data_IF_652736342239
#
_entry.id   IF_652736342239
#
_cell.length_a   1.000
_cell.length_b   1.000
_cell.length_c   1.000
_cell.angle_alpha   90.00
_cell.angle_beta   90.00
_cell.angle_gamma   90.00
#
_symmetry.space_group_name_H-M   'P 1'
#
loop_
_entity.id
_entity.type
_entity.pdbx_description
1 polymer ?
#
# COMPACT_ATOMS: atom_id res chain seq x y z
N UNK A 1 53.65 -15.74 48.86
CA UNK A 1 53.13 -16.70 47.98
C UNK A 1 51.68 -16.40 48.21
N UNK A 2 50.78 -15.21 47.68
CA UNK A 2 49.26 -14.85 47.16
C UNK A 2 49.18 -14.83 45.40
N UNK A 3 48.34 -15.36 44.77
CA UNK A 3 47.69 -15.90 43.44
C UNK A 3 46.90 -14.68 43.58
N UNK A 4 46.97 -13.89 42.71
CA UNK A 4 45.39 -13.21 42.21
C UNK A 4 44.80 -14.21 41.27
N UNK A 5 43.83 -13.65 41.35
CA UNK A 5 42.86 -14.84 41.05
C UNK A 5 42.23 -12.96 39.69
N UNK A 6 42.48 -13.35 38.56
CA UNK A 6 41.63 -12.14 37.02
C UNK A 6 40.41 -13.10 36.96
N UNK A 7 39.53 -12.67 37.36
CA UNK A 7 38.17 -13.20 36.88
C UNK A 7 37.71 -12.27 35.99
N UNK A 8 37.90 -13.29 34.23
CA UNK A 8 37.09 -12.28 33.03
C UNK A 8 35.88 -12.22 32.84
N UNK A 9 35.50 -11.25 33.07
CA UNK A 9 34.18 -11.01 32.65
C UNK A 9 33.49 -11.11 31.49
N UNK A 10 33.27 -12.09 30.99
CA UNK A 10 32.66 -12.49 29.33
C UNK A 10 31.16 -11.63 29.95
N UNK A 11 31.13 -10.72 29.17
CA UNK A 11 29.88 -9.76 28.76
C UNK A 11 29.10 -10.55 27.81
N UNK A 12 28.10 -11.30 27.82
CA UNK A 12 27.09 -11.72 26.63
C UNK A 12 26.42 -10.90 25.90
N UNK A 13 26.72 -10.14 24.81
CA UNK A 13 26.37 -9.59 23.85
C UNK A 13 25.18 -10.58 23.23
N UNK A 14 23.99 -10.42 23.84
CA UNK A 14 23.03 -10.95 23.08
C UNK A 14 22.21 -9.67 22.15
N UNK A 15 22.88 -9.89 20.43
CA UNK A 15 22.26 -9.34 19.57
C UNK A 15 20.64 -9.98 19.12
N UNK A 16 19.59 -8.93 20.09
CA UNK A 16 18.05 -9.54 19.42
C UNK A 16 18.55 -9.42 17.85
N UNK A 17 18.32 -10.25 17.32
CA UNK A 17 18.45 -10.06 15.71
C UNK A 17 16.49 -10.30 15.58
N UNK A 18 15.72 -8.70 15.36
CA UNK A 18 14.69 -8.63 14.80
C UNK A 18 14.63 -9.50 13.95
N UNK A 19 13.85 -10.35 13.77
CA UNK A 19 13.22 -11.03 12.54
C UNK A 19 12.72 -9.92 11.39
N UNK A 20 13.31 -9.48 10.73
CA UNK A 20 13.24 -8.88 9.43
C UNK A 20 12.33 -9.60 8.49
N UNK A 21 11.15 -8.84 8.41
CA UNK A 21 9.80 -9.34 7.86
C UNK A 21 10.66 -9.74 6.35
N UNK A 22 10.77 -11.28 6.08
CA UNK A 22 11.04 -11.68 4.91
C UNK A 22 9.59 -11.47 3.77
N UNK A 23 9.94 -10.62 3.06
CA UNK A 23 9.17 -10.33 1.67
C UNK A 23 9.97 -10.37 0.34
N UNK A 24 9.60 -11.97 -0.21
CA UNK A 24 10.29 -11.74 -1.22
C UNK A 24 9.78 -11.42 -2.11
N UNK A 25 10.73 -11.03 -3.79
CA UNK A 25 9.92 -10.64 -4.95
C UNK A 25 8.27 -11.57 -5.60
N UNK A 26 7.54 -10.63 -5.88
CA UNK A 26 6.50 -11.58 -6.88
C UNK A 26 6.86 -13.15 -7.56
N UNK A 27 6.82 -13.83 -7.53
CA UNK A 27 6.98 -15.29 -7.62
C UNK A 27 6.56 -15.45 -9.14
N UNK A 28 7.45 -15.40 -9.98
CA UNK A 28 7.30 -15.51 -11.54
C UNK A 28 6.85 -16.93 -12.04
N UNK A 29 6.28 -18.03 -11.35
CA UNK A 29 5.36 -19.29 -11.99
C UNK A 29 4.61 -18.50 -12.75
N UNK A 30 5.55 -18.79 -13.92
CA UNK A 30 4.58 -18.33 -15.41
C UNK A 30 3.24 -19.28 -15.69
N UNK A 31 3.21 -20.23 -15.41
CA UNK A 31 1.81 -21.23 -15.44
C UNK A 31 1.07 -20.28 -15.05
N UNK A 32 1.18 -19.81 -13.71
CA UNK A 32 -0.48 -18.83 -12.81
C UNK A 32 0.10 -17.24 -12.51
N UNK A 33 0.98 -16.62 -12.88
CA UNK A 33 1.53 -15.60 -12.47
C UNK A 33 2.80 -15.20 -12.42
N UNK A 34 3.21 -14.02 -12.26
CA UNK A 34 2.48 -12.91 -12.08
C UNK A 34 1.99 -12.32 -13.53
N UNK A 35 0.64 -12.38 -13.57
CA UNK A 35 0.13 -11.26 -14.95
C UNK A 35 0.46 -9.45 -14.72
N UNK A 36 0.38 -8.94 -15.87
CA UNK A 36 -0.33 -7.53 -15.46
C UNK A 36 -1.61 -6.92 -15.31
N UNK A 37 -2.16 -6.44 -14.82
CA UNK A 37 -3.32 -5.82 -13.95
C UNK A 37 -3.38 -4.33 -15.30
N UNK A 38 -2.60 -4.05 -15.58
CA UNK A 38 -2.18 -2.85 -16.61
C UNK A 38 -2.07 -3.34 -18.16
N UNK A 39 -1.63 -4.76 -18.79
CA UNK A 39 -1.75 -5.39 -19.60
C UNK A 39 -2.98 -5.61 -19.95
N UNK A 40 -3.56 -5.62 -21.23
CA UNK A 40 -4.78 -5.73 -21.85
C UNK A 40 -4.52 -7.38 -22.19
N UNK A 41 -3.55 -7.65 -22.22
CA UNK A 41 -3.57 -9.05 -23.40
C UNK A 41 -3.88 -10.11 -21.87
N UNK A 42 -2.67 -9.91 -20.70
CA UNK A 42 -3.16 -10.20 -19.16
C UNK A 42 -4.41 -10.18 -18.97
N UNK A 43 -5.04 -9.16 -19.14
CA UNK A 43 -6.48 -8.84 -18.89
C UNK A 43 -7.61 -9.58 -19.45
N UNK A 44 -7.13 -9.79 -20.59
CA UNK A 44 -8.20 -10.49 -21.54
C UNK A 44 -8.47 -12.02 -21.14
N UNK A 45 -7.20 -12.79 -20.78
CA UNK A 45 -6.86 -13.85 -21.16
C UNK A 45 -6.81 -14.35 -19.54
N UNK A 46 -6.35 -13.59 -18.52
CA UNK A 46 -5.99 -14.82 -17.29
C UNK A 46 -7.08 -14.16 -15.90
N UNK A 47 -7.54 -12.72 -16.26
CA UNK A 47 -8.00 -11.72 -15.66
C UNK A 47 -9.32 -12.81 -15.25
N UNK A 48 -10.41 -13.50 -15.79
CA UNK A 48 -11.42 -13.41 -15.92
C UNK A 48 -11.29 -15.29 -14.61
N UNK A 49 -10.62 -15.95 -15.52
CA UNK A 49 -10.39 -16.68 -14.58
C UNK A 49 -9.92 -16.88 -13.12
N UNK A 50 -8.58 -15.41 -12.88
CA UNK A 50 -8.75 -15.51 -11.69
C UNK A 50 -9.72 -14.81 -10.75
N UNK A 51 -10.61 -14.09 -11.04
CA UNK A 51 -11.51 -13.19 -10.60
C UNK A 51 -12.72 -14.50 -10.43
N UNK A 52 -13.04 -15.30 -10.99
CA UNK A 52 -14.47 -16.07 -11.28
C UNK A 52 -14.09 -16.71 -10.40
N UNK A 53 -12.90 -17.79 -9.57
CA UNK A 53 -12.46 -18.50 -8.55
C UNK A 53 -12.07 -17.82 -7.36
N UNK A 54 -11.66 -16.74 -7.61
CA UNK A 54 -11.01 -15.66 -6.40
C UNK A 54 -11.21 -14.20 -5.78
N UNK A 55 -12.41 -13.87 -6.81
CA UNK A 55 -12.21 -12.29 -6.84
C UNK A 55 -13.99 -11.72 -7.23
N UNK A 56 -15.12 -12.49 -7.04
CA UNK A 56 -16.13 -12.26 -6.53
C UNK A 56 -16.48 -11.00 -5.69
N UNK A 57 -17.47 -10.27 -6.14
CA UNK A 57 -18.02 -9.60 -5.39
C UNK A 57 -18.36 -9.74 -3.50
N UNK A 58 -18.58 -10.95 -3.08
CA UNK A 58 -18.28 -11.21 -1.65
C UNK A 58 -16.95 -11.22 -1.38
N UNK A 59 -15.45 -11.49 -2.10
CA UNK A 59 -14.39 -10.89 -1.95
C UNK A 59 -13.73 -10.09 -1.48
N UNK A 60 -14.28 -8.98 -2.85
CA UNK A 60 -14.32 -7.81 -2.86
C UNK A 60 -14.78 -6.69 -1.51
N UNK A 61 -15.89 -7.31 -1.19
CA UNK A 61 -16.64 -6.41 -0.04
C UNK A 61 -16.24 -7.13 1.53
N UNK A 62 -15.30 -8.32 1.41
CA UNK A 62 -14.97 -8.90 2.54
C UNK A 62 -16.15 -9.75 3.42
N UNK A 63 -17.14 -10.10 2.83
CA UNK A 63 -18.25 -10.67 3.55
C UNK A 63 -17.38 -12.14 3.64
N UNK A 64 -17.40 -12.99 2.65
CA UNK A 64 -17.09 -14.01 2.28
C UNK A 64 -16.14 -14.52 1.55
N UNK A 65 -15.15 -15.65 1.60
CA UNK A 65 -14.32 -16.59 0.68
C UNK A 65 -14.85 -17.13 -0.24
N UNK A 66 -14.36 -16.98 -1.53
CA UNK A 66 -15.23 -17.79 -2.58
C UNK A 66 -14.77 -19.03 -2.49
N UNK A 67 -13.59 -19.20 -2.45
CA UNK A 67 -12.93 -21.14 -2.49
C UNK A 67 -12.05 -21.29 -1.48
N UNK A 68 -12.58 -20.35 -0.06
CA UNK A 68 -11.94 -20.56 1.16
C UNK A 68 -12.52 -18.99 1.67
N UNK A 69 -11.11 -18.90 2.94
CA UNK A 69 -11.27 -17.77 3.49
C UNK A 69 -10.66 -16.15 2.68
N UNK A 70 -11.56 -15.07 2.84
CA UNK A 70 -11.03 -14.05 2.11
C UNK A 70 -9.64 -13.75 2.05
N UNK A 71 -8.62 -13.69 3.52
CA UNK A 71 -7.35 -13.52 2.89
C UNK A 71 -6.81 -14.10 2.39
N UNK A 72 -7.09 -15.31 1.76
CA UNK A 72 -6.95 -16.28 1.01
C UNK A 72 -6.96 -16.77 -0.45
N UNK A 73 -7.75 -16.00 -0.87
CA UNK A 73 -8.31 -15.85 -1.93
C UNK A 73 -8.02 -14.17 -2.62
N UNK A 74 -7.86 -13.01 -1.60
CA UNK A 74 -7.03 -12.00 -1.98
C UNK A 74 -5.52 -12.23 -2.21
N UNK A 75 -4.68 -13.77 -0.90
CA UNK A 75 -3.23 -14.24 -1.43
C UNK A 75 -3.03 -14.45 -2.90
N UNK A 76 -4.58 -15.49 -3.05
CA UNK A 76 -4.36 -16.24 -4.34
C UNK A 76 -4.50 -14.93 -5.90
N UNK A 77 -5.48 -13.70 -5.49
CA UNK A 77 -5.28 -13.30 -6.48
C UNK A 77 -4.01 -12.21 -6.62
N UNK A 78 -3.28 -11.37 -5.59
CA UNK A 78 -2.43 -10.72 -5.23
C UNK A 78 -1.23 -11.50 -6.03
N UNK A 79 -1.17 -12.86 -5.82
CA UNK A 79 0.10 -14.03 -6.17
C UNK A 79 0.30 -13.67 -7.53
N UNK A 80 -1.41 -14.00 -8.58
CA UNK A 80 -1.30 -14.38 -9.81
C UNK A 80 -1.56 -12.75 -10.33
N UNK A 81 -1.65 -11.69 -9.80
CA UNK A 81 -2.16 -10.15 -10.44
C UNK A 81 -1.58 -9.44 -8.98
N UNK A 82 0.24 -8.98 -8.63
CA UNK A 82 0.03 -8.45 -7.62
C UNK A 82 0.10 -7.05 -7.80
N UNK A 83 -0.08 -6.24 -8.89
CA UNK A 83 -0.79 -5.00 -8.95
C UNK A 83 -2.62 -5.08 -9.46
N UNK A 84 -3.10 -5.89 -8.85
CA UNK A 84 -4.58 -6.26 -9.15
C UNK A 84 -5.11 -4.93 -7.80
N UNK A 85 -5.32 -3.74 -8.42
CA UNK A 85 -5.69 -2.78 -7.78
C UNK A 85 -6.97 -3.31 -6.47
N UNK A 86 -7.89 -3.55 -7.21
CA UNK A 86 -9.31 -3.83 -6.31
C UNK A 86 -8.73 -4.91 -5.31
N UNK A 87 -8.43 -5.71 -5.36
CA UNK A 87 -7.39 -6.83 -4.16
C UNK A 87 -6.91 -5.73 -3.50
N UNK A 88 -5.87 -5.26 -3.82
CA UNK A 88 -5.04 -4.23 -2.90
C UNK A 88 -5.88 -3.57 -2.03
N UNK A 89 -6.68 -2.72 -2.58
CA UNK A 89 -7.66 -1.42 -1.81
C UNK A 89 -8.41 -3.11 -0.50
N UNK A 90 -9.10 -4.33 -0.63
CA UNK A 90 -9.54 -5.01 -0.46
C UNK A 90 -9.12 -5.51 0.88
N UNK A 91 -7.44 -5.92 0.70
CA UNK A 91 -6.58 -6.29 1.54
C UNK A 91 -6.57 -5.31 2.62
N UNK A 92 -6.02 -3.62 2.19
CA UNK A 92 -6.29 -2.75 2.56
C UNK A 92 -7.22 -2.39 3.96
N UNK A 93 -8.39 -2.73 3.40
CA UNK A 93 -9.92 -2.74 4.23
C UNK A 93 -9.88 -3.54 5.35
N UNK A 94 -9.70 -4.55 4.98
CA UNK A 94 -9.10 -5.85 5.66
C UNK A 94 -8.35 -5.88 7.07
N UNK A 95 -7.33 -5.32 6.76
CA UNK A 95 -6.15 -5.32 7.49
C UNK A 95 -6.96 -3.99 8.19
N UNK A 96 -7.12 -2.85 7.96
CA UNK A 96 -8.01 -2.01 8.97
C UNK A 96 -8.75 -2.62 9.55
N UNK A 97 -9.84 -3.27 9.11
CA UNK A 97 -10.90 -3.99 9.99
C UNK A 97 -10.31 -4.92 10.65
N UNK A 98 -9.41 -5.60 10.69
CA UNK A 98 -8.49 -6.16 11.68
C UNK A 98 -7.78 -5.63 12.87
N UNK A 99 -7.41 -3.98 12.55
CA UNK A 99 -6.56 -3.36 13.12
C UNK A 99 -5.43 -4.16 13.07
N UNK A 100 -4.21 -4.94 12.13
CA UNK A 100 -3.42 -5.51 11.84
C UNK A 100 -3.12 -5.60 10.44
N UNK A 101 -1.05 -4.99 10.57
CA UNK A 101 -0.63 -4.70 9.49
C UNK A 101 -0.52 -6.15 8.46
N UNK A 102 -0.67 -7.38 9.31
CA UNK A 102 -0.75 -8.85 8.54
C UNK A 102 -2.20 -9.48 9.36
N UNK A 103 -3.54 -9.38 8.33
CA UNK A 103 -4.49 -10.26 8.79
C UNK A 103 -4.50 -11.56 9.07
N UNK A 104 -5.23 -12.09 9.85
CA UNK A 104 -5.02 -13.66 10.06
C UNK A 104 -4.91 -14.46 8.92
N UNK A 105 -4.07 -15.49 9.03
CA UNK A 105 -3.68 -16.16 7.94
C UNK A 105 -3.14 -15.63 6.74
N UNK A 106 -2.54 -14.51 6.97
CA UNK A 106 -1.90 -13.60 5.62
C UNK A 106 -0.75 -13.94 5.42
N UNK A 107 -0.26 -14.65 4.31
CA UNK A 107 1.15 -15.33 3.89
C UNK A 107 1.84 -14.06 4.07
N UNK A 108 1.61 -12.55 3.70
CA UNK A 108 3.25 -11.88 3.94
C UNK A 108 1.79 -10.76 4.79
N UNK A 109 2.41 -9.70 5.06
CA UNK A 109 2.35 -8.36 5.27
C UNK A 109 1.55 -7.55 3.95
N UNK A 110 0.97 -6.72 4.73
CA UNK A 110 -0.15 -5.86 3.52
C UNK A 110 1.25 -4.90 3.17
N UNK A 111 2.05 -3.95 4.10
CA UNK A 111 3.23 -3.23 3.31
C UNK A 111 3.69 -4.36 2.30
N UNK A 112 3.96 -5.95 2.74
CA UNK A 112 5.04 -6.41 1.56
C UNK A 112 3.99 -6.97 0.53
N UNK A 113 2.83 -6.65 0.37
CA UNK A 113 2.10 -6.85 -0.69
C UNK A 113 1.93 -5.94 -1.64
N UNK A 114 2.23 -4.60 -1.30
CA UNK A 114 2.97 -3.55 -2.22
C UNK A 114 3.65 -3.13 -2.47
N UNK A 115 5.23 -3.50 -1.83
CA UNK A 115 6.44 -3.86 -2.65
C UNK A 115 6.44 -4.89 -3.27
N UNK A 116 5.38 -6.05 -3.13
CA UNK A 116 5.60 -7.34 -4.63
C UNK A 116 4.86 -6.57 -5.45
N UNK A 117 3.98 -5.67 -5.64
CA UNK A 117 3.32 -4.93 -6.84
C UNK A 117 4.01 -3.89 -7.20
N UNK A 118 4.94 -3.18 -6.44
CA UNK A 118 5.63 -2.03 -6.94
C UNK A 118 7.12 -2.70 -8.20
N UNK A 119 7.49 -3.89 -7.02
CA UNK A 119 8.35 -4.57 -7.38
C UNK A 119 8.25 -5.12 -8.87
N UNK A 120 6.88 -5.86 -8.85
CA UNK A 120 6.32 -5.78 -10.63
C UNK A 120 6.06 -5.47 -11.33
N UNK A 121 5.48 -4.19 -10.96
CA UNK A 121 4.67 -2.79 -12.33
C UNK A 121 5.16 -1.40 -11.36
N UNK A 122 6.11 -1.40 -11.48
CA UNK A 122 7.17 0.15 -10.97
C UNK A 122 5.87 1.19 -11.66
N UNK A 123 5.93 0.86 -12.61
CA UNK A 123 5.29 2.41 -13.60
C UNK A 123 3.68 2.26 -13.52
N UNK A 124 2.98 1.84 -11.91
CA UNK A 124 1.22 1.46 -12.11
C UNK A 124 1.10 2.83 -11.22
N UNK A 125 0.36 3.39 -11.82
CA UNK A 125 0.51 4.89 -10.43
C UNK A 125 -0.89 4.43 -9.48
N UNK A 126 -1.31 3.68 -9.66
CA UNK A 126 -2.47 3.31 -8.91
C UNK A 126 -2.43 2.38 -7.86
N UNK A 127 -1.34 1.74 -7.93
CA UNK A 127 -0.37 0.87 -6.82
C UNK A 127 0.33 1.97 -6.00
N UNK A 128 1.03 2.96 -6.61
CA UNK A 128 1.70 4.16 -5.67
C UNK A 128 -0.04 4.33 -4.92
N UNK A 129 -0.69 5.03 -5.63
CA UNK A 129 -1.67 5.71 -5.12
C UNK A 129 -2.66 5.01 -4.12
N UNK A 130 -2.85 3.51 -3.60
CA UNK A 130 -3.24 2.53 -2.98
C UNK A 130 -2.35 2.65 -2.25
N UNK A 131 -0.92 2.42 -2.00
CA UNK A 131 -0.07 2.36 -1.11
C UNK A 131 0.82 3.56 -0.40
N UNK A 132 0.36 4.59 -1.24
CA UNK A 132 0.11 5.73 0.11
C UNK A 132 -0.85 6.07 0.75
N UNK A 133 -2.24 5.73 0.53
CA UNK A 133 -3.28 5.24 1.32
C UNK A 133 -3.11 4.43 2.20
N UNK A 134 -2.72 2.87 2.41
CA UNK A 134 -2.58 2.52 3.25
C UNK A 134 -1.47 3.46 4.54
N UNK A 135 -0.44 3.73 3.94
CA UNK A 135 0.15 4.36 4.63
C UNK A 135 0.14 5.35 5.61
N UNK A 136 -0.54 5.95 4.66
CA UNK A 136 -1.32 7.21 5.45
C UNK A 136 -2.56 7.05 6.62
N UNK A 137 -3.43 6.00 6.22
CA UNK A 137 -4.14 4.96 7.18
C UNK A 137 -3.36 4.60 8.46
N UNK A 138 -2.07 4.00 8.34
CA UNK A 138 -1.35 3.92 9.28
C UNK A 138 -0.20 5.01 9.48
N UNK A 139 -0.95 6.19 9.83
CA UNK A 139 -0.48 7.33 10.36
C UNK A 139 1.05 7.78 9.99
N UNK A 140 1.60 7.09 8.63
CA UNK A 140 3.07 7.85 7.69
C UNK A 140 3.37 8.53 6.98
N UNK A 141 2.12 9.95 7.22
CA UNK A 141 2.27 10.99 6.24
C UNK A 141 3.31 11.19 5.62
N UNK A 142 4.69 11.16 5.97
CA UNK A 142 6.08 11.13 4.62
C UNK A 142 5.87 10.32 4.15
N UNK A 143 6.09 8.71 4.70
CA UNK A 143 5.84 7.46 3.60
C UNK A 143 5.06 7.99 2.55
N UNK A 144 3.80 8.08 3.11
CA UNK A 144 2.36 8.82 1.94
C UNK A 144 2.68 9.24 0.61
N UNK A 145 3.41 10.72 1.14
CA UNK A 145 3.82 11.50 0.66
C UNK A 145 4.61 11.35 -0.47
N UNK A 146 5.86 10.38 -0.58
CA UNK A 146 6.39 10.19 -1.65
C UNK A 146 6.24 8.92 -2.10
N UNK A 147 4.71 8.42 -1.89
CA UNK A 147 4.29 7.47 -2.80
C UNK A 147 3.13 8.30 -3.80
N UNK A 148 2.58 9.25 -3.19
CA UNK A 148 2.12 9.83 -3.50
C UNK A 148 2.38 11.11 -5.17
N UNK A 149 3.57 11.43 -4.73
CA UNK A 149 4.72 11.87 -5.29
C UNK A 149 5.16 11.28 -6.70
N UNK A 150 5.41 10.05 -6.41
CA UNK A 150 5.39 8.60 -7.56
C UNK A 150 4.02 8.32 -8.45
N UNK A 151 3.29 8.84 -7.69
CA UNK A 151 1.93 8.24 -8.66
C UNK A 151 1.64 9.42 -9.18
N UNK A 152 1.86 10.98 -8.52
CA UNK A 152 1.84 12.07 -9.76
C UNK A 152 2.41 12.00 -11.12
N UNK A 153 3.98 11.87 -11.02
CA UNK A 153 5.09 11.82 -11.65
C UNK A 153 4.65 10.70 -12.81
N UNK A 154 3.56 9.57 -12.69
CA UNK A 154 3.20 9.04 -13.12
C UNK A 154 1.96 8.80 -13.81
N UNK A 155 1.60 9.92 -13.21
CA UNK A 155 -0.48 10.31 -13.60
C UNK A 155 -0.55 11.96 -13.26
N UNK A 156 0.38 12.82 -14.06
CA UNK A 156 0.48 14.22 -13.45
C UNK A 156 -0.83 15.18 -12.98
N UNK A 157 -1.57 14.80 -13.50
CA UNK A 157 -3.36 15.42 -13.81
C UNK A 157 -4.48 14.64 -12.89
N UNK A 158 -4.16 13.58 -12.10
CA UNK A 158 -4.71 12.99 -11.66
C UNK A 158 -5.30 13.80 -10.28
N UNK A 159 -7.27 13.52 -10.58
CA UNK A 159 -7.23 14.52 -9.51
C UNK A 159 -7.23 13.75 -7.83
N UNK A 160 -7.24 12.88 -8.15
CA UNK A 160 -7.30 11.71 -6.41
C UNK A 160 -5.36 12.03 -5.95
N UNK A 161 -4.87 11.49 -6.51
CA UNK A 161 -3.21 11.67 -6.73
C UNK A 161 -3.12 13.31 -5.99
N UNK A 162 -3.75 14.00 -6.60
CA UNK A 162 -3.24 15.30 -6.62
C UNK A 162 -3.52 16.01 -4.50
N UNK A 163 -5.01 15.69 -4.82
CA UNK A 163 -5.60 15.83 -3.57
C UNK A 163 -5.04 15.02 -2.13
N UNK A 164 -5.12 14.12 -2.11
CA UNK A 164 -4.11 13.08 -1.60
C UNK A 164 -2.79 13.69 -1.09
N UNK A 165 -1.89 14.28 -2.24
CA UNK A 165 -0.83 14.52 -1.85
C UNK A 165 -0.66 15.87 -1.22
N UNK A 166 -1.95 16.54 -1.35
CA UNK A 166 -2.16 18.19 -0.54
C UNK A 166 -2.81 17.63 0.66
N UNK A 167 -3.21 16.74 0.81
CA UNK A 167 -3.82 16.19 1.78
C UNK A 167 -2.77 16.36 3.13
N UNK A 168 -1.66 14.96 2.84
CA UNK A 168 -0.15 14.88 3.38
C UNK A 168 0.26 16.07 3.72
N UNK A 169 1.06 16.97 2.48
CA UNK A 169 1.49 18.45 2.26
C UNK A 169 0.53 19.00 4.09
N UNK A 170 -0.65 19.31 3.92
CA UNK A 170 -0.98 19.66 4.93
C UNK A 170 -0.84 19.14 6.44
N UNK A 171 -0.85 17.68 6.46
CA UNK A 171 -0.75 17.35 7.66
C UNK A 171 0.62 17.53 8.37
N UNK A 172 1.67 17.53 7.17
CA UNK A 172 2.94 17.92 7.54
C UNK A 172 3.28 19.64 7.93
N UNK A 173 2.66 19.94 7.86
CA UNK A 173 2.38 21.83 8.16
C UNK A 173 3.25 22.29 6.69
N UNK A 174 2.98 21.77 5.62
CA UNK A 174 3.50 22.15 4.67
C UNK A 174 2.30 23.32 4.00
N UNK A 175 1.57 24.19 4.15
CA UNK A 175 0.63 24.91 3.86
C UNK A 175 0.71 25.31 2.65
N UNK A 176 1.52 25.82 1.71
CA UNK A 176 1.89 26.79 0.80
C UNK A 176 1.98 25.27 -0.55
N UNK A 177 2.65 24.22 -0.37
CA UNK A 177 2.83 23.05 -1.19
C UNK A 177 1.08 22.43 -1.03
N UNK A 178 0.68 22.51 0.01
CA UNK A 178 -0.76 21.77 0.34
C UNK A 178 -1.40 22.87 -0.43
N UNK A 179 -1.93 23.88 -0.48
CA UNK A 179 -2.64 24.71 -1.26
C UNK A 179 -2.16 24.88 -2.76
N UNK A 180 -1.28 24.59 -3.13
CA UNK A 180 -0.83 24.19 -4.76
C UNK A 180 -1.48 23.24 -5.42
N UNK A 181 -1.26 22.10 -4.53
CA UNK A 181 -2.40 20.61 -4.83
C UNK A 181 -3.85 20.42 -4.89
N UNK A 182 -4.08 21.80 -3.46
CA UNK A 182 -5.08 21.85 -3.42
C UNK A 182 -5.88 22.09 -4.92
N UNK A 183 -5.52 23.78 -5.50
CA UNK A 183 -5.83 24.44 -6.68
C UNK A 183 -6.26 23.43 -7.91
N UNK A 184 -4.91 22.68 -7.65
CA UNK A 184 -4.87 21.71 -8.87
C UNK A 184 -5.53 20.51 -9.04
N UNK A 185 -6.15 20.14 -7.49
CA UNK A 185 -6.83 19.02 -7.70
C UNK A 185 -8.36 19.33 -7.95
N UNK A 186 -8.54 20.67 -7.32
CA UNK A 186 -9.96 21.47 -8.04
C UNK A 186 -10.11 21.47 -8.92
N UNK A 187 -9.36 22.59 -9.81
CA UNK A 187 -9.35 22.64 -11.06
C UNK A 187 -8.99 21.34 -11.92
N UNK A 188 -8.56 20.46 -11.51
CA UNK A 188 -8.69 19.11 -12.15
C UNK A 188 -10.30 17.87 -12.08
N UNK A 189 -11.34 18.83 -11.39
CA UNK A 189 -12.10 18.42 -11.13
C UNK A 189 -12.63 17.13 -9.78
N UNK A 190 -11.69 17.81 -8.75
CA UNK A 190 -12.14 16.52 -7.50
C UNK A 190 -13.41 17.23 -6.67
N UNK A 191 -13.95 16.50 -6.00
CA UNK A 191 -15.44 16.81 -5.99
C UNK A 191 -15.03 17.21 -4.48
N UNK A 192 -14.22 16.50 -3.88
CA UNK A 192 -14.26 16.47 -2.27
C UNK A 192 -13.54 18.18 -1.26
N UNK A 193 -14.38 18.61 -0.90
CA UNK A 193 -13.93 19.91 0.05
C UNK A 193 -12.97 19.78 1.26
N UNK A 194 -12.81 19.02 1.67
CA UNK A 194 -12.13 18.49 2.95
C UNK A 194 -11.07 19.33 2.82
N UNK A 195 -9.79 19.08 2.15
CA UNK A 195 -8.82 19.76 1.89
C UNK A 195 -8.97 21.45 1.96
N UNK A 196 -9.93 21.92 1.07
CA UNK A 196 -10.11 23.07 1.07
C UNK A 196 -10.62 24.03 2.80
N UNK A 197 -11.66 23.38 3.11
CA UNK A 197 -12.08 23.69 4.35
C UNK A 197 -10.65 23.50 5.80
N UNK A 198 -10.19 22.83 5.74
CA UNK A 198 -8.99 22.53 6.35
C UNK A 198 -7.99 23.68 5.93
N UNK A 199 -7.49 24.08 4.68
CA UNK A 199 -6.87 25.14 4.59
C UNK A 199 -7.41 26.51 5.03
N UNK A 200 -8.63 26.88 4.70
CA UNK A 200 -9.36 27.99 5.27
C UNK A 200 -9.35 28.07 6.18
N UNK A 201 -9.53 26.91 7.54
CA UNK A 201 -9.61 27.19 9.08
C UNK A 201 -8.07 27.27 9.11
N UNK A 202 -7.23 26.94 8.93
CA UNK A 202 -5.71 27.47 9.44
C UNK A 202 -5.45 28.63 8.23
N UNK A 203 -6.37 29.66 8.19
CA UNK A 203 -5.97 30.86 7.33
C UNK A 203 -4.50 30.69 5.78
N UNK A 204 -5.04 29.64 5.19
CA UNK A 204 -3.98 29.49 4.44
C UNK A 204 -5.09 29.67 2.78
N UNK A 205 -6.37 29.48 2.79
CA UNK A 205 -6.72 29.36 1.49
C UNK A 205 -7.16 31.01 1.07
N UNK A 206 -6.51 31.34 -0.68
CA UNK A 206 -6.93 32.45 -0.69
C UNK A 206 -7.53 32.01 -2.28
#
# INVERSE_FOLDING_TARGET
>A
MMRAATALLMTIFCATASAADICPPANIDAKYGPFDYTDPVAVAQNLPIVEKYHFQPQVEELIRGESGSVIGDLDYVLRSFPNHHRALRSLTRLAMRAHSDRPDHAHFTVDCYFRRALGFAPQDPIVHLLYGNYLYDGGSAKLALDQFLQAEKLAPSNPNVLYNAGLMYFNLKEYDQALSYAKRAYAAGFPLQGLKLKLKKAGKWQ
#
